data_IF_184697443279
#
_entry.id   IF_184697443279
#
_cell.length_a   1.000
_cell.length_b   1.000
_cell.length_c   1.000
_cell.angle_alpha   90.00
_cell.angle_beta   90.00
_cell.angle_gamma   90.00
#
_symmetry.space_group_name_H-M   'P 1'
#
loop_
_entity.id
_entity.type
_entity.pdbx_description
1 polymer ?
#
# COMPACT_ATOMS: atom_id res chain seq x y z
N UNK A 1 -24.87 -43.36 27.28
CA UNK A 1 -24.25 -44.44 26.71
C UNK A 1 -23.60 -44.22 25.39
N UNK A 2 -24.21 -43.24 24.57
CA UNK A 2 -23.56 -42.06 23.19
C UNK A 2 -22.61 -41.53 23.50
N UNK A 3 -23.00 -40.73 23.98
CA UNK A 3 -21.96 -39.52 24.62
C UNK A 3 -20.92 -39.49 24.63
N UNK A 4 -20.14 -40.55 25.32
CA UNK A 4 -18.65 -41.50 25.27
C UNK A 4 -18.21 -42.01 24.12
N UNK A 5 -18.77 -42.67 23.33
CA UNK A 5 -18.14 -43.01 22.57
C UNK A 5 -17.82 -41.99 21.24
N UNK A 6 -18.66 -40.69 21.26
CA UNK A 6 -18.11 -39.67 20.24
C UNK A 6 -16.88 -38.78 20.43
N UNK A 7 -16.73 -38.57 22.41
CA UNK A 7 -15.97 -37.98 22.84
C UNK A 7 -14.67 -38.81 22.62
N UNK A 8 -14.76 -40.17 22.92
CA UNK A 8 -13.43 -41.53 22.66
C UNK A 8 -12.45 -41.25 21.05
N UNK A 9 -13.69 -40.43 20.30
CA UNK A 9 -13.03 -41.08 18.68
C UNK A 9 -12.34 -40.04 18.43
N UNK A 10 -13.02 -38.33 18.95
CA UNK A 10 -12.52 -37.43 18.91
C UNK A 10 -11.09 -36.93 19.55
N UNK A 11 -11.08 -37.86 20.82
CA UNK A 11 -10.19 -37.62 21.29
C UNK A 11 -8.46 -38.76 20.69
N UNK A 12 -8.93 -39.95 20.18
CA UNK A 12 -8.57 -40.75 19.24
C UNK A 12 -7.45 -39.81 18.14
N UNK A 13 -8.52 -39.38 17.74
CA UNK A 13 -8.10 -38.70 16.51
C UNK A 13 -7.21 -37.57 16.58
N UNK A 14 -7.63 -36.52 17.80
CA UNK A 14 -6.37 -35.84 18.32
C UNK A 14 -4.78 -35.64 18.60
N UNK A 15 -5.33 -37.17 19.02
CA UNK A 15 -3.36 -37.91 19.32
C UNK A 15 -3.18 -38.49 18.27
N UNK A 16 -3.97 -39.14 17.21
CA UNK A 16 -3.51 -39.92 16.21
C UNK A 16 -2.54 -38.03 15.23
N UNK A 17 -3.30 -37.12 15.07
CA UNK A 17 -2.81 -36.03 14.31
C UNK A 17 -1.70 -35.48 15.18
N UNK A 18 -1.65 -35.61 16.52
CA UNK A 18 -0.60 -34.88 16.87
C UNK A 18 0.54 -35.86 16.67
N UNK A 19 0.65 -37.11 17.13
CA UNK A 19 1.31 -38.16 16.59
C UNK A 19 2.12 -37.93 15.35
N UNK A 20 1.24 -37.86 14.40
CA UNK A 20 1.95 -37.85 13.07
C UNK A 20 1.90 -36.57 12.62
N UNK A 21 2.11 -35.39 13.19
CA UNK A 21 2.53 -34.17 13.04
C UNK A 21 3.90 -34.16 14.10
N UNK A 22 4.07 -35.67 15.09
CA UNK A 22 5.41 -35.24 15.63
C UNK A 22 6.24 -36.63 14.70
N UNK A 23 5.60 -37.28 14.44
CA UNK A 23 7.04 -38.51 13.51
C UNK A 23 6.69 -37.74 12.40
N UNK A 24 6.27 -37.55 11.54
CA UNK A 24 6.04 -36.87 9.71
C UNK A 24 6.43 -35.21 10.46
N UNK A 25 7.36 -34.70 10.73
CA UNK A 25 7.42 -32.90 11.49
C UNK A 25 8.19 -32.41 9.93
N UNK A 26 7.25 -31.97 9.34
CA UNK A 26 8.11 -31.24 7.90
C UNK A 26 9.33 -30.30 8.45
N UNK A 27 10.64 -30.72 8.11
CA UNK A 27 11.53 -29.61 8.52
C UNK A 27 11.40 -28.69 7.24
N UNK A 28 11.14 -27.68 7.33
CA UNK A 28 10.59 -26.63 6.41
C UNK A 28 12.04 -26.01 5.95
N UNK A 29 13.03 -26.59 5.22
CA UNK A 29 14.48 -26.12 5.00
C UNK A 29 14.19 -24.79 4.22
N UNK A 30 14.35 -23.53 4.68
CA UNK A 30 14.38 -22.17 3.82
C UNK A 30 15.76 -22.56 2.82
N UNK A 31 15.49 -22.69 1.59
CA UNK A 31 16.39 -22.57 0.38
C UNK A 31 15.93 -21.11 -0.61
N UNK A 32 17.46 -20.32 -0.46
CA UNK A 32 17.37 -18.62 -0.94
C UNK A 32 18.07 -19.32 -2.48
N UNK A 33 17.11 -18.77 -3.26
CA UNK A 33 17.54 -19.55 -4.61
C UNK A 33 17.27 -18.01 -5.26
N UNK A 34 18.47 -17.28 -5.76
CA UNK A 34 18.83 -16.01 -6.76
C UNK A 34 18.50 -16.75 -8.42
N UNK A 35 17.30 -15.68 -8.35
CA UNK A 35 16.76 -16.08 -10.01
C UNK A 35 16.74 -14.24 -10.66
N UNK A 36 17.21 -14.61 -11.64
CA UNK A 36 17.51 -13.65 -12.65
C UNK A 36 16.66 -13.47 -14.01
N UNK A 37 15.97 -12.78 -13.97
CA UNK A 37 14.34 -12.37 -15.14
C UNK A 37 15.19 -11.39 -15.46
N UNK A 38 14.47 -11.21 -17.38
CA UNK A 38 14.82 -9.94 -17.90
C UNK A 38 13.47 -10.05 -18.51
N UNK A 39 12.84 -8.64 -18.52
CA UNK A 39 11.73 -7.78 -18.70
C UNK A 39 11.91 -7.12 -19.92
N UNK A 40 11.19 -6.71 -21.14
CA UNK A 40 11.41 -6.26 -21.89
C UNK A 40 10.54 -4.95 -21.72
N UNK A 41 11.45 -3.79 -21.44
CA UNK A 41 11.28 -2.28 -21.96
C UNK A 41 9.85 -1.49 -22.60
N UNK A 42 10.24 -2.72 -23.23
CA UNK A 42 8.92 -2.40 -24.73
C UNK A 42 8.09 -2.77 -24.83
N UNK A 43 7.30 -3.37 -23.80
CA UNK A 43 6.02 -3.90 -23.35
C UNK A 43 4.64 -3.66 -23.64
N UNK A 44 3.70 -4.30 -24.37
CA UNK A 44 2.12 -3.85 -24.44
C UNK A 44 1.81 -3.12 -23.44
N UNK A 45 1.40 -1.85 -23.64
CA UNK A 45 1.17 -0.56 -22.42
C UNK A 45 -0.25 -1.41 -22.09
N UNK A 46 -0.79 -2.13 -22.80
CA UNK A 46 -2.37 -2.37 -22.62
C UNK A 46 -2.58 -2.97 -21.22
N UNK A 47 -1.92 -3.44 -20.14
CA UNK A 47 -1.89 -3.98 -18.50
C UNK A 47 -1.88 -2.35 -18.05
N UNK A 48 -0.78 -2.18 -18.16
CA UNK A 48 -0.19 -0.50 -17.52
C UNK A 48 -0.95 0.19 -17.65
N UNK A 49 -1.58 0.84 -18.85
CA UNK A 49 -2.42 1.78 -19.29
C UNK A 49 -3.94 1.49 -18.65
N UNK A 50 -4.40 0.36 -18.44
CA UNK A 50 -5.49 -0.27 -17.89
C UNK A 50 -5.48 0.36 -16.16
N UNK A 51 -4.67 -0.69 -15.60
CA UNK A 51 -3.76 0.19 -14.26
C UNK A 51 -4.41 1.93 -13.79
N UNK A 52 -3.90 2.21 -15.06
CA UNK A 52 -3.16 3.47 -14.72
C UNK A 52 -4.44 4.37 -14.93
N UNK A 53 -5.59 4.13 -16.21
CA UNK A 53 -6.96 4.61 -16.03
C UNK A 53 -7.45 4.59 -15.17
N UNK A 54 -7.77 3.09 -14.22
CA UNK A 54 -8.44 2.95 -13.03
C UNK A 54 -8.37 3.91 -12.11
N UNK A 55 -6.48 4.18 -11.39
CA UNK A 55 -6.34 4.93 -10.58
C UNK A 55 -6.41 6.60 -10.86
N UNK A 56 -6.03 6.61 -12.23
CA UNK A 56 -6.52 8.23 -12.52
C UNK A 56 -8.27 8.63 -12.28
N UNK A 57 -9.27 7.73 -12.83
CA UNK A 57 -10.71 7.83 -12.38
C UNK A 57 -11.15 7.92 -11.14
N UNK A 58 -10.29 7.07 -10.62
CA UNK A 58 -10.35 6.96 -8.83
C UNK A 58 -9.58 8.34 -8.16
N UNK A 59 -8.45 9.27 -8.53
CA UNK A 59 -8.24 10.13 -8.33
C UNK A 59 -9.00 11.18 -8.44
N UNK A 60 -9.63 11.19 -9.52
CA UNK A 60 -10.50 11.89 -10.15
C UNK A 60 -11.90 11.95 -8.87
N UNK A 61 -12.43 11.12 -8.49
CA UNK A 61 -13.39 10.73 -7.78
C UNK A 61 -13.25 11.45 -6.13
N UNK A 62 -11.76 11.15 -5.73
CA UNK A 62 -11.52 11.53 -4.89
C UNK A 62 -11.74 13.34 -4.53
N UNK A 63 -11.13 13.51 -5.71
CA UNK A 63 -11.01 15.73 -6.09
C UNK A 63 -12.66 15.44 -5.70
N UNK A 64 -13.80 15.02 -6.16
CA UNK A 64 -15.29 15.17 -6.85
C UNK A 64 -15.98 15.41 -5.35
N UNK A 65 -15.42 14.14 -4.43
CA UNK A 65 -16.02 13.96 -2.98
C UNK A 65 -15.56 14.89 -2.32
N UNK A 66 -14.42 15.60 -2.37
CA UNK A 66 -13.63 16.91 -1.83
C UNK A 66 -14.60 18.36 -1.89
N UNK A 67 -14.66 18.28 -3.54
CA UNK A 67 -15.41 19.46 -3.82
C UNK A 67 -17.17 19.49 -3.88
N UNK A 68 -17.95 18.47 -3.55
CA UNK A 68 -18.89 18.01 -2.65
C UNK A 68 -19.06 17.87 -1.44
N UNK A 69 -17.77 17.85 -0.47
CA UNK A 69 -17.75 17.86 0.54
C UNK A 69 -17.60 19.62 1.30
N UNK A 70 -17.36 20.39 0.15
CA UNK A 70 -17.04 21.59 0.94
C UNK A 70 -18.65 22.22 0.06
N UNK A 71 -19.20 21.64 -1.35
CA UNK A 71 -20.62 22.60 -1.30
C UNK A 71 -21.59 22.44 0.17
N UNK A 72 -21.50 21.03 0.80
CA UNK A 72 -22.60 20.40 1.21
C UNK A 72 -22.46 21.33 2.56
N UNK A 73 -20.71 21.71 3.18
CA UNK A 73 -20.69 22.53 4.01
C UNK A 73 -21.53 23.89 3.76
N UNK A 74 -21.74 24.28 2.59
CA UNK A 74 -22.58 25.60 2.28
C UNK A 74 -23.80 25.36 2.30
N UNK A 75 -24.22 24.35 1.82
CA UNK A 75 -25.57 24.36 1.86
C UNK A 75 -26.23 24.02 3.32
N UNK A 76 -25.16 23.40 4.06
CA UNK A 76 -25.68 23.72 5.97
C UNK A 76 -25.99 24.68 6.51
N UNK A 77 -24.99 25.83 5.88
CA UNK A 77 -25.17 27.20 6.39
C UNK A 77 -26.37 28.11 6.01
N UNK A 78 -26.35 27.52 4.54
CA UNK A 78 -27.76 28.45 3.89
C UNK A 78 -28.82 27.79 4.22
N UNK A 79 -28.99 26.49 5.16
CA UNK A 79 -30.21 26.05 5.52
C UNK A 79 -31.30 25.70 4.11
N UNK A 80 -30.75 25.02 2.84
CA UNK A 80 -31.19 24.71 1.84
C UNK A 80 -31.33 23.01 2.16
N UNK A 81 -32.40 22.65 2.45
CA UNK A 81 -32.85 21.23 2.00
C UNK A 81 -32.23 20.43 1.10
N UNK A 82 -32.71 20.83 -0.07
CA UNK A 82 -32.50 20.25 -1.17
C UNK A 82 -31.19 20.32 -1.97
N UNK A 83 -30.28 21.32 -1.75
CA UNK A 83 -29.41 21.50 -2.01
C UNK A 83 -28.02 20.21 -1.03
N UNK A 84 -28.85 20.23 0.27
CA UNK A 84 -28.10 19.70 1.28
C UNK A 84 -28.36 17.99 0.89
N UNK A 85 -29.48 17.84 0.99
CA UNK A 85 -29.81 16.71 -0.19
C UNK A 85 -28.79 16.01 -0.81
N UNK A 86 -29.03 16.85 -2.10
CA UNK A 86 -28.33 16.93 -3.37
C UNK A 86 -26.57 16.40 -3.28
N UNK A 87 -25.89 17.49 -2.41
CA UNK A 87 -25.02 17.36 -2.13
C UNK A 87 -24.43 16.34 -1.39
N UNK A 88 -25.25 15.60 -0.39
CA UNK A 88 -24.91 14.46 0.47
C UNK A 88 -25.18 13.20 -0.68
N UNK A 89 -25.94 12.72 -1.60
CA UNK A 89 -26.39 12.18 -2.41
C UNK A 89 -25.04 11.91 -3.22
N UNK A 90 -24.38 13.06 -3.87
CA UNK A 90 -23.57 13.15 -4.84
C UNK A 90 -22.21 12.43 -4.18
N UNK A 91 -21.87 13.15 -2.84
CA UNK A 91 -20.43 13.09 -2.14
C UNK A 91 -20.66 11.40 -2.12
N UNK A 92 -22.06 10.55 -1.70
CA UNK A 92 -21.76 9.39 -1.00
C UNK A 92 -21.15 8.35 -2.29
N UNK A 93 -22.30 9.24 -3.49
CA UNK A 93 -22.19 8.50 -4.96
C UNK A 93 -20.70 8.40 -5.31
N UNK A 94 -19.64 9.60 -5.24
CA UNK A 94 -18.32 9.68 -5.81
C UNK A 94 -17.32 9.17 -4.47
N UNK A 95 -17.96 8.82 -3.61
CA UNK A 95 -17.31 7.77 -2.41
C UNK A 95 -17.59 6.34 -2.86
N UNK A 96 -18.09 5.94 -2.89
CA UNK A 96 -18.67 4.35 -3.56
C UNK A 96 -17.63 4.37 -5.16
N UNK A 97 -17.74 5.44 -5.85
CA UNK A 97 -17.02 5.04 -6.87
C UNK A 97 -15.45 4.91 -6.58
N UNK A 98 -14.92 5.91 -5.62
CA UNK A 98 -13.19 5.39 -5.47
C UNK A 98 -13.24 4.69 -5.24
N UNK A 99 -14.15 3.40 -4.46
CA UNK A 99 -13.72 2.87 -3.45
C UNK A 99 -13.87 2.10 -3.83
N UNK A 100 -14.47 1.35 -4.89
CA UNK A 100 -14.82 0.25 -6.19
C UNK A 100 -13.64 0.40 -7.15
N UNK A 101 -12.95 1.12 -7.37
CA UNK A 101 -11.84 1.88 -8.12
C UNK A 101 -10.50 1.60 -7.30
N UNK A 102 -10.39 1.42 -6.04
CA UNK A 102 -9.53 0.82 -5.54
C UNK A 102 -9.74 -0.45 -4.99
N UNK A 103 -11.00 -0.94 -4.69
CA UNK A 103 -11.11 -2.26 -5.08
C UNK A 103 -10.11 -3.05 -6.68
N UNK A 104 -10.44 -2.65 -7.29
CA UNK A 104 -10.71 -2.93 -8.52
C UNK A 104 -8.40 -3.05 -8.69
N UNK A 105 -8.04 -1.71 -8.19
CA UNK A 105 -6.75 -1.35 -8.30
C UNK A 105 -6.22 -2.69 -7.47
N UNK A 106 -6.75 -2.84 -6.52
CA UNK A 106 -6.19 -4.33 -5.35
C UNK A 106 -6.33 -5.34 -6.13
N UNK A 107 -7.44 -5.76 -6.58
CA UNK A 107 -7.59 -6.95 -6.60
C UNK A 107 -6.67 -7.30 -8.36
N UNK A 108 -6.49 -6.43 -9.11
CA UNK A 108 -5.08 -6.50 -10.11
C UNK A 108 -4.40 -7.30 -9.98
N UNK A 109 -3.58 -6.16 -8.81
CA UNK A 109 -2.73 -7.14 -8.43
C UNK A 109 -2.55 -8.30 -8.04
N UNK A 110 -3.36 -8.64 -7.11
CA UNK A 110 -3.73 -9.95 -6.84
C UNK A 110 -4.17 -11.05 -7.54
N UNK A 111 -4.57 -11.20 -8.49
CA UNK A 111 -4.96 -11.33 -9.94
C UNK A 111 -3.61 -12.51 -10.72
N UNK A 112 -2.48 -11.07 -10.64
CA UNK A 112 -1.48 -11.59 -11.23
C UNK A 112 -1.20 -13.36 -10.43
N UNK A 113 -1.06 -13.57 -9.38
CA UNK A 113 -0.50 -14.26 -8.64
C UNK A 113 -1.86 -15.26 -8.32
N UNK A 114 -2.42 -14.99 -8.91
CA UNK A 114 -3.59 -16.65 -9.25
C UNK A 114 -3.44 -17.16 -10.07
N UNK A 115 -2.81 -18.54 -10.31
CA UNK A 115 -3.01 -19.99 -10.73
C UNK A 115 -3.98 -19.93 -11.14
N UNK A 116 -3.71 -19.85 -12.60
CA UNK A 116 -4.94 -20.04 -13.97
C UNK A 116 -5.48 -18.93 -14.50
N UNK A 117 -4.95 -17.75 -13.29
CA UNK A 117 -5.11 -15.96 -14.35
C UNK A 117 -4.59 -16.24 -15.82
N UNK A 118 -5.46 -15.48 -16.84
CA UNK A 118 -4.91 -15.36 -18.02
C UNK A 118 -3.65 -14.06 -17.78
N UNK A 119 -3.37 -13.50 -16.78
CA UNK A 119 -2.01 -12.63 -16.96
C UNK A 119 -1.10 -13.22 -15.65
N UNK A 120 -1.40 -14.62 -15.32
CA UNK A 120 -0.75 -15.15 -14.06
C UNK A 120 1.19 -14.88 -14.85
N UNK A 121 2.22 -14.22 -13.53
CA UNK A 121 3.16 -14.12 -13.91
C UNK A 121 3.42 -13.94 -12.02
N UNK A 122 4.55 -15.02 -11.65
CA UNK A 122 4.73 -15.45 -10.52
C UNK A 122 6.36 -14.25 -10.25
N UNK A 123 7.02 -13.92 -11.38
CA UNK A 123 8.49 -13.15 -11.14
C UNK A 123 7.65 -12.08 -11.04
N UNK A 124 6.61 -11.17 -11.97
CA UNK A 124 5.73 -10.00 -11.14
C UNK A 124 5.59 -9.62 -9.98
N UNK A 125 4.96 -10.37 -9.68
CA UNK A 125 4.13 -10.60 -8.30
C UNK A 125 5.67 -10.55 -7.31
N UNK A 126 6.56 -11.28 -7.68
CA UNK A 126 7.65 -11.29 -6.61
C UNK A 126 8.30 -10.02 -7.00
N UNK A 127 8.34 -9.40 -7.75
CA UNK A 127 9.06 -8.03 -7.70
C UNK A 127 8.69 -7.07 -7.48
N UNK A 128 7.22 -6.84 -7.63
CA UNK A 128 6.33 -6.25 -7.02
C UNK A 128 7.14 -6.40 -4.93
N UNK A 129 6.55 -7.23 -4.37
CA UNK A 129 6.66 -7.40 -3.43
C UNK A 129 7.93 -7.71 -2.70
N UNK A 130 9.10 -7.86 -3.08
CA UNK A 130 10.22 -7.66 -3.04
C UNK A 130 10.62 -6.06 -3.06
N UNK A 131 10.58 -5.36 -3.95
CA UNK A 131 10.63 -3.80 -4.17
C UNK A 131 9.65 -3.37 -3.27
N UNK A 132 8.35 -3.55 -2.85
CA UNK A 132 7.75 -2.69 -1.14
C UNK A 132 8.67 -3.09 -0.04
N UNK A 133 9.22 -4.62 0.19
CA UNK A 133 9.80 -5.11 1.36
C UNK A 133 11.18 -4.18 1.58
N UNK A 134 11.96 -3.65 -0.02
CA UNK A 134 13.10 -3.13 0.00
C UNK A 134 12.65 -1.79 0.42
N UNK A 135 11.70 -1.39 -0.36
CA UNK A 135 10.99 -0.13 -0.01
C UNK A 135 11.45 0.47 2.11
N UNK A 136 10.27 -0.53 2.42
CA UNK A 136 10.09 -0.69 3.95
C UNK A 136 11.64 -0.69 4.77
N UNK A 137 11.83 -1.26 3.95
CA UNK A 137 13.62 -2.12 5.33
C UNK A 137 14.12 -0.49 5.13
N UNK A 138 14.43 -0.03 3.94
CA UNK A 138 15.27 0.86 3.66
C UNK A 138 14.88 2.40 4.64
N UNK A 139 13.65 2.70 4.56
CA UNK A 139 12.74 3.85 5.10
C UNK A 139 12.83 3.51 6.78
N UNK A 140 12.80 1.77 7.37
CA UNK A 140 13.12 2.07 8.31
C UNK A 140 14.70 1.97 9.04
N UNK A 141 15.47 2.01 8.23
CA UNK A 141 16.73 2.45 8.41
C UNK A 141 16.93 3.62 8.46
N UNK A 142 16.51 4.45 7.51
CA UNK A 142 16.28 6.29 7.67
C UNK A 142 15.57 6.79 9.03
N UNK A 143 14.30 6.04 9.30
CA UNK A 143 13.53 6.24 10.93
C UNK A 143 14.71 5.92 11.91
N UNK A 144 14.92 4.83 12.14
CA UNK A 144 15.96 4.00 13.21
C UNK A 144 17.27 5.76 13.35
N UNK A 145 17.33 6.34 12.66
CA UNK A 145 18.38 7.81 12.61
C UNK A 145 17.83 9.02 13.21
N UNK A 146 16.52 8.88 12.93
CA UNK A 146 15.58 10.15 13.56
C UNK A 146 14.90 10.11 14.62
N UNK A 147 14.65 8.80 14.53
CA UNK A 147 13.24 8.45 15.78
C UNK A 147 13.65 6.83 16.21
N UNK A 148 12.38 6.81 16.57
CA UNK A 148 12.26 5.26 17.07
C UNK A 148 10.77 4.80 16.83
N UNK A 149 11.24 3.69 15.52
CA UNK A 149 10.26 2.98 14.24
C UNK A 149 9.64 2.19 15.77
N UNK A 150 8.03 2.01 15.66
CA UNK A 150 7.75 0.96 16.71
C UNK A 150 6.97 -0.81 15.77
N UNK A 151 6.22 -0.20 14.68
CA UNK A 151 5.23 -1.53 14.27
C UNK A 151 5.62 -0.90 12.65
N UNK A 152 5.89 -2.08 11.76
CA UNK A 152 5.90 -2.20 10.35
C UNK A 152 4.66 -2.63 9.99
N UNK A 153 3.97 -2.24 9.42
CA UNK A 153 2.28 -2.94 8.65
C UNK A 153 2.61 -2.96 7.18
N UNK A 154 2.77 -3.86 6.33
CA UNK A 154 2.62 -3.88 5.16
C UNK A 154 3.45 -2.77 4.65
N UNK A 155 3.31 -1.45 4.37
CA UNK A 155 3.40 -0.44 3.69
C UNK A 155 3.28 0.56 4.44
N UNK A 156 3.29 0.26 6.00
CA UNK A 156 3.09 1.60 6.95
C UNK A 156 4.50 1.69 8.22
N UNK A 157 4.74 2.62 8.11
CA UNK A 157 6.07 2.55 9.15
C UNK A 157 5.31 3.06 10.48
N UNK A 158 4.98 3.04 11.68
CA UNK A 158 4.54 3.47 12.44
C UNK A 158 5.88 4.00 13.59
N UNK A 159 6.21 5.24 13.58
CA UNK A 159 7.81 6.04 14.47
C UNK A 159 7.22 6.86 15.42
N UNK A 160 8.00 7.12 16.79
CA UNK A 160 7.97 8.01 17.62
C UNK A 160 8.84 8.88 17.12
N UNK A 161 8.81 10.00 17.14
CA UNK A 161 9.51 11.53 16.44
C UNK A 161 9.86 11.89 18.02
N UNK A 162 11.03 12.82 18.12
CA UNK A 162 11.49 13.80 18.99
C UNK A 162 10.23 14.83 18.98
N UNK A 163 9.97 15.37 20.50
CA UNK A 163 9.38 16.40 20.32
C UNK A 163 9.52 17.88 19.14
N UNK A 164 11.29 17.80 19.22
CA UNK A 164 12.06 19.04 18.43
C UNK A 164 12.30 18.49 17.13
N UNK A 165 11.92 17.78 16.35
CA UNK A 165 11.59 17.27 15.13
C UNK A 165 10.80 18.09 14.57
N UNK A 166 11.60 18.92 12.91
CA UNK A 166 10.46 19.52 12.41
C UNK A 166 9.52 18.57 11.87
N UNK A 167 7.96 18.93 11.96
CA UNK A 167 7.22 18.03 10.97
C UNK A 167 7.40 19.03 9.33
N UNK A 168 7.51 20.43 9.80
CA UNK A 168 7.29 21.12 8.56
C UNK A 168 7.82 22.17 8.31
N UNK A 169 8.49 22.31 7.20
CA UNK A 169 9.35 23.19 6.66
C UNK A 169 9.31 24.42 5.50
N UNK A 170 9.13 26.27 6.43
CA UNK A 170 8.98 26.77 5.20
C UNK A 170 9.90 27.51 4.49
N UNK A 171 10.09 27.45 2.91
CA UNK A 171 11.55 28.14 2.42
C UNK A 171 10.49 29.64 2.18
N UNK A 172 11.40 30.73 1.68
CA UNK A 172 10.77 31.71 1.12
C UNK A 172 12.01 32.09 0.08
N UNK A 173 10.84 31.67 -1.12
CA UNK A 173 12.61 32.18 -2.76
C UNK A 173 12.44 33.28 -2.41
N UNK A 174 13.41 33.44 -3.38
CA UNK A 174 13.70 34.83 -3.76
C UNK A 174 12.61 35.91 -4.80
N UNK A 175 11.44 34.95 -5.12
CA UNK A 175 10.05 35.91 -5.76
C UNK A 175 9.21 36.54 -4.32
N UNK A 176 9.88 36.12 -3.29
CA UNK A 176 9.03 35.79 -2.36
C UNK A 176 7.73 35.25 -1.63
N UNK A 177 7.75 33.93 -2.67
CA UNK A 177 6.86 32.64 -2.86
C UNK A 177 7.37 31.80 -2.01
N UNK A 178 6.51 31.79 -0.71
CA UNK A 178 6.56 30.70 0.53
C UNK A 178 6.38 28.93 0.00
N UNK A 179 6.90 28.12 -0.08
CA UNK A 179 6.68 26.95 -0.22
C UNK A 179 6.83 25.97 1.08
N UNK A 180 6.20 25.47 1.52
CA UNK A 180 6.30 24.44 2.62
C UNK A 180 6.30 23.19 2.44
N UNK A 181 7.28 22.42 3.14
CA UNK A 181 7.34 20.86 2.79
C UNK A 181 6.86 20.18 4.38
N UNK A 182 6.77 19.04 3.84
CA UNK A 182 6.45 17.94 4.95
C UNK A 182 8.10 17.11 5.20
N UNK A 183 9.10 17.65 5.98
CA UNK A 183 10.16 16.83 6.33
C UNK A 183 10.14 15.21 6.39
N UNK A 184 9.59 14.75 7.16
CA UNK A 184 9.77 13.59 7.34
C UNK A 184 9.21 12.33 5.67
N UNK A 185 8.20 12.82 5.32
CA UNK A 185 7.60 12.43 3.78
C UNK A 185 8.59 13.40 2.72
N UNK A 186 9.14 14.13 2.69
CA UNK A 186 9.98 14.23 1.91
C UNK A 186 11.37 13.74 1.86
N UNK A 187 11.89 13.43 2.81
CA UNK A 187 13.02 12.28 3.01
C UNK A 187 12.88 11.34 2.13
N UNK A 188 11.68 10.88 3.02
CA UNK A 188 11.12 9.12 2.51
C UNK A 188 11.03 9.26 1.13
N UNK A 189 10.92 10.31 0.54
CA UNK A 189 9.97 10.24 -1.00
C UNK A 189 11.55 10.40 -1.76
N UNK A 190 12.06 11.31 -1.00
CA UNK A 190 13.87 11.59 -2.00
C UNK A 190 14.87 10.09 -2.02
N UNK A 191 14.77 9.42 -0.66
CA UNK A 191 15.31 8.03 -0.85
C UNK A 191 14.38 7.09 -1.92
N UNK A 192 13.06 7.16 -1.61
CA UNK A 192 12.44 6.04 -2.78
C UNK A 192 12.57 6.63 -4.52
N UNK A 193 12.87 8.38 -4.63
CA UNK A 193 12.86 8.48 -5.79
C UNK A 193 14.43 8.54 -6.48
N UNK A 194 15.35 8.41 -5.68
CA UNK A 194 16.99 8.09 -5.76
C UNK A 194 17.29 6.53 -5.96
N UNK A 195 16.49 5.40 -5.27
CA UNK A 195 16.61 4.31 -5.60
C UNK A 195 15.84 3.37 -6.08
N UNK A 196 14.62 3.66 -6.20
CA UNK A 196 13.68 2.96 -7.14
C UNK A 196 13.34 3.61 -7.76
N UNK A 197 13.16 4.70 -8.48
CA UNK A 197 12.70 5.45 -9.61
C UNK A 197 12.87 4.72 -10.55
N UNK A 198 12.52 4.22 -11.99
CA UNK A 198 12.63 3.96 -12.72
C UNK A 198 13.04 4.89 -13.78
N UNK A 199 14.24 4.69 -14.29
CA UNK A 199 15.02 5.57 -14.82
C UNK A 199 15.11 5.25 -16.57
N UNK A 200 14.60 4.27 -16.73
CA UNK A 200 14.43 3.18 -17.93
C UNK A 200 12.69 3.29 -18.55
N UNK A 201 12.02 4.24 -17.94
CA UNK A 201 10.32 3.45 -18.53
C UNK A 201 10.46 4.36 -19.98
N UNK A 202 10.10 3.65 -20.90
CA UNK A 202 9.65 4.15 -22.12
C UNK A 202 8.27 4.43 -22.61
N UNK A 203 7.55 5.42 -22.72
CA UNK A 203 6.42 5.73 -23.21
C UNK A 203 6.16 5.80 -24.32
N UNK A 204 4.90 4.80 -25.26
CA UNK A 204 5.00 5.08 -26.76
C UNK A 204 4.65 6.34 -27.44
N UNK A 205 4.76 7.07 -27.45
CA UNK A 205 4.47 8.73 -28.01
C UNK A 205 3.79 8.76 -29.20
N UNK A 206 4.46 8.36 -30.61
CA UNK A 206 4.01 8.29 -31.79
C UNK A 206 3.81 7.12 -31.54
N UNK A 207 2.21 6.25 -32.19
CA UNK A 207 1.93 4.78 -32.78
C UNK A 207 2.69 4.44 -34.37
N UNK A 208 2.43 5.15 -35.09
CA UNK A 208 2.82 5.29 -36.17
C UNK A 208 3.97 5.23 -36.68
N UNK A 209 4.79 5.93 -36.44
CA UNK A 209 6.36 6.11 -36.40
C UNK A 209 7.21 4.87 -34.88
N UNK A 210 6.92 4.23 -34.01
CA UNK A 210 6.90 3.55 -33.26
C UNK A 210 8.13 4.51 -32.19
N UNK A 211 7.78 5.89 -31.93
CA UNK A 211 9.07 6.87 -31.41
C UNK A 211 8.68 6.79 -29.96
N UNK A 212 9.56 6.37 -28.92
CA UNK A 212 9.38 6.05 -27.55
C UNK A 212 10.09 7.31 -26.97
N UNK A 213 9.61 7.83 -25.74
CA UNK A 213 10.04 8.92 -25.13
C UNK A 213 10.68 7.99 -23.73
N UNK A 214 11.89 8.80 -23.44
CA UNK A 214 12.20 7.20 -21.77
C UNK A 214 12.14 8.73 -21.24
N UNK A 215 11.40 8.36 -19.53
CA UNK A 215 11.51 8.75 -18.59
C UNK A 215 12.15 8.26 -17.00
N UNK A 216 11.95 9.51 -16.25
CA UNK A 216 12.21 8.46 -14.98
C UNK A 216 10.57 8.69 -14.51
N UNK A 217 10.17 7.61 -14.29
CA UNK A 217 8.67 7.19 -13.76
C UNK A 217 8.91 6.90 -12.03
N UNK A 218 8.38 7.53 -11.45
CA UNK A 218 8.37 7.45 -10.27
C UNK A 218 6.89 7.53 -9.17
N UNK A 219 6.19 6.53 -9.28
CA UNK A 219 4.56 6.35 -8.87
C UNK A 219 4.69 5.97 -7.41
N UNK A 220 5.26 5.90 -6.71
CA UNK A 220 5.06 5.39 -4.87
C UNK A 220 5.64 6.62 -4.37
N UNK A 221 4.59 7.12 -3.35
CA UNK A 221 5.18 8.04 -2.49
C UNK A 221 4.43 8.24 -1.17
N UNK A 222 5.68 7.71 -0.41
CA UNK A 222 4.99 7.98 1.12
C UNK A 222 4.04 9.43 1.42
N UNK A 223 3.30 9.41 2.24
CA UNK A 223 2.77 10.22 2.87
C UNK A 223 2.59 9.91 4.55
N UNK A 224 2.78 11.00 4.99
CA UNK A 224 2.32 11.12 6.94
C UNK A 224 1.34 10.89 7.52
N UNK A 225 0.71 10.20 7.90
CA UNK A 225 -0.50 10.28 8.49
C UNK A 225 -0.47 10.42 10.29
N UNK A 226 -1.53 11.46 10.88
CA UNK A 226 -1.07 11.75 12.32
C UNK A 226 -0.74 13.57 12.12
N UNK A 227 -0.40 14.56 13.72
CA UNK A 227 0.49 12.60 14.86
C UNK A 227 -0.83 12.32 15.55
N UNK A 228 -0.37 11.17 15.90
CA UNK A 228 -1.44 10.24 17.17
C UNK A 228 -1.23 10.22 18.01
N UNK A 229 -2.32 10.60 19.22
CA UNK A 229 -1.79 10.52 20.64
C UNK A 229 -1.09 9.32 21.19
N UNK A 230 -1.65 8.12 20.77
CA UNK A 230 -1.27 6.87 21.80
C UNK A 230 -1.26 6.08 20.15
N UNK A 231 -0.69 5.02 21.03
CA UNK A 231 -0.61 3.72 20.38
C UNK A 231 -0.84 2.33 21.34
N UNK A 232 -1.38 1.59 21.12
CA UNK A 232 -1.83 0.60 22.37
C UNK A 232 -1.11 -0.95 21.48
N UNK A 233 -0.41 -1.20 21.27
CA UNK A 233 0.27 -2.07 21.11
C UNK A 233 0.06 -3.69 21.72
N UNK A 234 -0.17 -4.91 20.95
CA UNK A 234 -0.84 -5.76 21.98
C UNK A 234 0.53 -6.48 22.80
N UNK A 235 0.81 -6.93 24.11
CA UNK A 235 1.84 -7.34 24.46
C UNK A 235 1.63 -8.77 24.51
N UNK A 236 2.82 -9.51 24.57
CA UNK A 236 2.65 -10.96 25.31
C UNK A 236 3.36 -11.05 26.09
N UNK A 237 3.09 -11.63 27.20
CA UNK A 237 3.73 -12.26 28.32
C UNK A 237 4.97 -13.20 27.90
N UNK A 238 5.11 -14.02 26.98
CA UNK A 238 6.12 -14.56 26.56
C UNK A 238 7.08 -13.81 25.75
N UNK A 239 8.24 -13.92 25.83
CA UNK A 239 9.39 -13.30 25.00
C UNK A 239 9.58 -13.62 23.57
N UNK A 240 9.34 -12.84 22.62
CA UNK A 240 9.83 -13.30 21.54
C UNK A 240 8.26 -13.30 20.65
N UNK A 241 7.11 -13.56 21.43
CA UNK A 241 5.83 -13.46 20.67
C UNK A 241 5.24 -13.10 20.30
N UNK A 242 5.13 -12.29 18.89
CA UNK A 242 4.38 -11.07 18.44
C UNK A 242 2.83 -11.87 18.71
N UNK A 243 1.70 -11.14 19.11
CA UNK A 243 0.49 -11.59 18.73
C UNK A 243 -0.02 -10.97 17.97
N UNK A 244 -0.69 -12.17 17.04
CA UNK A 244 -1.03 -12.30 15.88
C UNK A 244 -2.49 -11.26 15.89
N UNK A 245 -2.81 -9.76 15.03
CA UNK A 245 -3.65 -9.39 14.91
C UNK A 245 -4.87 -9.98 14.14
#
# INVERSE_FOLDING_TARGET
MRKDTQTYQEKLKQRVKKYCQTVYKQVHVKKTELKTDTVCMRENPFYVDTVRDFRDRRYEFKRLVKVWAAKFKEALKAEDPEAIETARNRMSLYESLQLAHKIILNSFYGYVMKKGARWYSMEMAAMVTHTGGSIITDSRQLFDQIGMPLELDTDGIWTLLPKGFPENYTFTLNNGKKISFDFPCTMCNNLIYDKYGNKQYQTLVNKERREYETRNEMSVFFEIDGPYRCMLIPASKEEGKMLKK
#
